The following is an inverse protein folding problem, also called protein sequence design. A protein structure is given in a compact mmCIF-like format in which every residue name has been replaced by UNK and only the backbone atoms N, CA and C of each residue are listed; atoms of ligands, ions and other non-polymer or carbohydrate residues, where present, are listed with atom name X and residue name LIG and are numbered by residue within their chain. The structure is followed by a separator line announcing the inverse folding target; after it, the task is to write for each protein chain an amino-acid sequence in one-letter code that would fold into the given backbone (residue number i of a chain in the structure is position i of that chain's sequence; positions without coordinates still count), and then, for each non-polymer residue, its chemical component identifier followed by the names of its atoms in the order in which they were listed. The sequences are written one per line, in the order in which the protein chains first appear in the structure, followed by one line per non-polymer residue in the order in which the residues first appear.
data_IF_590167276504
#
_entry.id   IF_590167276504
#
_cell.length_a   1.000
_cell.length_b   1.000
_cell.length_c   1.000
_cell.angle_alpha   90.00
_cell.angle_beta   90.00
_cell.angle_gamma   90.00
#
_symmetry.space_group_name_H-M   'P 1'
#
loop_
_entity.id
_entity.type
_entity.pdbx_description
1 polymer ?
#
# COMPACT_ATOMS: atom_id res chain seq x y z
N UNK A 1 5.66 -2.35 -19.67
CA UNK A 1 6.99 -1.48 -18.89
C UNK A 1 8.20 -1.61 -19.31
N UNK A 2 9.04 -0.50 -19.40
CA UNK A 2 10.42 -1.10 -19.61
C UNK A 2 11.13 -1.53 -18.34
N UNK A 3 11.38 -2.58 -18.01
CA UNK A 3 11.76 -3.15 -16.41
C UNK A 3 13.86 -2.30 -16.40
N UNK A 4 13.77 -1.24 -15.55
CA UNK A 4 15.12 -0.87 -15.10
C UNK A 4 15.66 -1.17 -13.96
N UNK A 5 16.05 -2.66 -14.24
CA UNK A 5 16.75 -2.53 -12.56
C UNK A 5 18.11 -1.84 -12.22
N UNK A 6 18.54 -1.86 -13.18
CA UNK A 6 20.02 -1.25 -13.48
C UNK A 6 20.76 -0.25 -11.64
N UNK A 7 19.61 0.42 -11.03
CA UNK A 7 20.12 0.97 -9.76
C UNK A 7 19.41 0.22 -8.89
N UNK A 8 18.75 -0.76 -8.67
CA UNK A 8 18.02 -1.63 -7.57
C UNK A 8 19.05 -2.96 -7.21
N UNK A 9 19.01 -3.21 -5.62
CA UNK A 9 19.27 -3.99 -5.46
C UNK A 9 18.54 -5.54 -5.23
N UNK A 10 19.10 -7.03 -5.00
CA UNK A 10 18.68 -7.83 -5.30
C UNK A 10 17.61 -7.89 -4.25
N UNK A 11 17.05 -7.71 -2.96
CA UNK A 11 16.12 -7.24 -2.24
C UNK A 11 15.12 -6.89 -2.86
N UNK A 12 15.26 -5.31 -3.29
CA UNK A 12 14.20 -4.52 -4.24
C UNK A 12 14.02 -5.59 -5.39
N UNK A 13 14.79 -5.85 -6.48
CA UNK A 13 14.07 -6.61 -7.37
C UNK A 13 13.09 -7.72 -6.69
N UNK A 14 13.78 -8.49 -5.71
CA UNK A 14 12.63 -9.72 -5.44
C UNK A 14 11.62 -8.82 -4.68
N UNK A 15 11.33 -7.87 -4.03
CA UNK A 15 9.84 -6.98 -3.55
C UNK A 15 9.25 -6.33 -4.74
N UNK A 16 9.85 -6.40 -5.85
CA UNK A 16 9.20 -6.06 -7.45
C UNK A 16 8.61 -7.63 -8.12
N UNK A 17 9.29 -8.86 -7.91
CA UNK A 17 8.24 -9.45 -8.52
C UNK A 17 7.22 -10.61 -7.24
N UNK A 18 7.44 -10.37 -5.94
CA UNK A 18 6.84 -10.09 -4.84
C UNK A 18 5.24 -9.19 -5.05
N UNK A 19 5.25 -8.31 -5.60
CA UNK A 19 4.26 -7.48 -5.38
C UNK A 19 3.50 -7.46 -7.12
N UNK A 20 4.46 -7.59 -8.26
CA UNK A 20 3.97 -8.25 -9.62
C UNK A 20 3.16 -9.78 -9.14
N UNK A 21 3.18 -10.41 -8.39
CA UNK A 21 2.42 -11.73 -8.31
C UNK A 21 1.37 -11.61 -7.60
N UNK A 22 1.05 -10.60 -6.61
CA UNK A 22 0.26 -9.71 -5.89
C UNK A 22 -0.65 -9.05 -6.62
N UNK A 23 -0.17 -8.50 -7.81
CA UNK A 23 -1.20 -7.15 -8.98
C UNK A 23 -1.54 -8.31 -9.71
N UNK A 24 -0.90 -9.94 -10.51
CA UNK A 24 -1.90 -10.82 -10.42
C UNK A 24 -2.64 -11.68 -10.36
N UNK A 25 -2.58 -11.54 -9.32
CA UNK A 25 -3.79 -12.55 -8.43
C UNK A 25 -5.07 -11.77 -7.93
N UNK A 26 -4.99 -10.56 -8.56
CA UNK A 26 -5.88 -9.81 -8.30
C UNK A 26 -7.18 -9.85 -9.56
N UNK A 27 -8.56 -9.49 -9.77
CA UNK A 27 -9.67 -9.84 -10.72
C UNK A 27 -8.78 -8.42 -11.48
N UNK A 28 -8.65 -8.46 -12.94
CA UNK A 28 -8.84 -7.80 -13.78
C UNK A 28 -9.66 -7.07 -13.95
N UNK A 29 -10.53 -7.18 -13.93
CA UNK A 29 -12.00 -6.64 -13.93
C UNK A 29 -12.06 -5.42 -12.77
N UNK A 30 -11.58 -5.23 -11.29
CA UNK A 30 -11.58 -4.78 -10.33
C UNK A 30 -11.75 -3.02 -10.62
N UNK A 31 -11.17 -2.20 -11.49
CA UNK A 31 -11.01 -0.94 -11.43
C UNK A 31 -12.63 -0.80 -12.80
N UNK A 32 -12.72 -1.81 -13.49
CA UNK A 32 -13.74 -1.39 -14.40
C UNK A 32 -15.38 -1.28 -13.55
N UNK A 33 -15.45 -2.52 -12.64
CA UNK A 33 -16.26 -2.60 -12.08
C UNK A 33 -16.23 -1.71 -10.53
N UNK A 34 -15.71 -0.95 -10.12
CA UNK A 34 -16.12 0.57 -9.59
C UNK A 34 -15.56 1.33 -10.19
N UNK A 35 -15.39 1.15 -11.51
CA UNK A 35 -15.89 2.59 -12.49
C UNK A 35 -17.44 2.60 -12.78
N UNK A 36 -18.29 1.22 -13.23
CA UNK A 36 -19.78 0.78 -12.91
C UNK A 36 -20.66 1.44 -11.88
N UNK A 37 -19.98 1.29 -10.67
CA UNK A 37 -20.66 1.77 -9.58
C UNK A 37 -21.03 0.29 -8.94
N UNK A 38 -20.22 -0.96 -9.70
CA UNK A 38 -20.74 -2.22 -8.96
C UNK A 38 -19.85 -3.03 -7.55
N UNK A 39 -18.87 -1.95 -7.11
CA UNK A 39 -17.63 -2.16 -6.12
C UNK A 39 -17.28 -0.87 -6.01
N UNK A 40 -18.24 -0.28 -4.38
CA UNK A 40 -17.70 0.94 -3.89
C UNK A 40 -16.32 1.56 -3.97
N UNK A 41 -16.03 0.56 -2.94
CA UNK A 41 -14.62 0.63 -2.71
C UNK A 41 -13.46 -1.01 -2.63
N UNK A 42 -12.20 -1.16 -2.99
CA UNK A 42 -11.94 -2.11 -3.23
C UNK A 42 -11.19 -2.47 -1.68
N UNK A 43 -12.03 -2.98 -1.02
CA UNK A 43 -11.73 -3.59 0.47
C UNK A 43 -11.05 -4.87 0.31
N UNK A 44 -11.18 -5.58 -1.03
CA UNK A 44 -10.69 -7.32 -0.85
C UNK A 44 -8.93 -7.07 -1.66
N UNK A 45 -8.86 -6.05 -2.36
CA UNK A 45 -7.47 -5.81 -2.94
C UNK A 45 -6.73 -5.56 -1.53
N UNK A 46 -7.63 -4.24 -0.64
CA UNK A 46 -6.45 -3.29 0.48
C UNK A 46 -6.64 -5.43 1.84
N UNK A 47 -7.17 -5.78 1.46
CA UNK A 47 -7.55 -7.09 2.52
C UNK A 47 -6.08 -8.02 2.21
N UNK A 48 -6.31 -8.55 0.73
CA UNK A 48 -4.87 -9.48 0.41
C UNK A 48 -3.75 -8.28 0.81
N UNK A 49 -3.45 -7.42 0.53
CA UNK A 49 -2.23 -6.54 0.50
C UNK A 49 -1.97 -6.39 1.71
N UNK A 50 -2.89 -6.42 3.04
CA UNK A 50 -2.17 -6.40 4.13
C UNK A 50 -1.90 -7.78 4.66
N UNK A 51 -2.81 -8.91 4.23
CA UNK A 51 -1.94 -10.33 4.19
C UNK A 51 -1.17 -10.73 4.24
N UNK A 52 -0.20 -10.26 2.51
CA UNK A 52 0.51 -9.99 1.97
C UNK A 52 1.69 -9.02 2.87
N UNK A 53 1.42 -8.51 3.82
CA UNK A 53 2.16 -7.30 4.84
C UNK A 53 2.70 -6.63 3.63
N UNK A 54 2.29 -5.87 2.18
CA UNK A 54 2.63 -5.39 1.66
C UNK A 54 1.99 -3.52 2.02
N UNK A 55 0.75 -3.60 3.00
CA UNK A 55 0.37 -1.97 3.20
C UNK A 55 1.95 -1.82 4.23
N UNK A 56 2.19 -0.26 3.95
CA UNK A 56 3.06 0.17 4.47
C UNK A 56 5.01 -0.50 4.84
N UNK A 57 4.80 -0.89 3.96
CA UNK A 57 6.10 -1.77 3.98
C UNK A 57 7.10 -1.44 4.78
N UNK A 58 7.40 -0.11 4.61
CA UNK A 58 8.71 1.22 5.23
C UNK A 58 8.78 1.11 6.82
N UNK A 59 6.90 0.73 6.71
CA UNK A 59 7.40 1.05 8.50
C UNK A 59 7.85 -0.53 9.60
N UNK A 60 8.32 0.51 10.86
CA UNK A 60 8.96 -1.17 11.93
C UNK A 60 7.87 -1.77 11.88
N UNK A 61 8.54 -3.14 12.25
CA UNK A 61 8.10 -5.00 11.91
C UNK A 61 7.00 -4.55 13.50
N UNK A 62 7.28 -3.46 14.22
CA UNK A 62 6.52 -3.95 15.53
C UNK A 62 5.33 -3.38 15.48
N UNK A 63 5.22 -2.45 13.93
CA UNK A 63 3.67 -1.86 13.85
C UNK A 63 3.19 -3.07 12.36
N UNK A 64 3.87 -4.05 12.51
CA UNK A 64 3.10 -4.81 11.24
C UNK A 64 3.98 -4.61 9.54
N UNK A 65 4.87 -3.42 10.01
CA UNK A 65 5.42 -2.93 8.26
C UNK A 65 6.40 -3.94 8.18
N UNK A 66 7.53 -4.22 7.32
CA UNK A 66 8.40 -5.15 6.72
C UNK A 66 9.94 -3.52 7.33
N UNK A 67 9.96 -2.83 7.90
CA UNK A 67 11.06 -2.04 7.95
C UNK A 67 12.01 -1.85 6.86
N UNK A 68 11.51 -1.87 5.60
CA UNK A 68 12.02 -1.35 4.16
C UNK A 68 12.51 0.09 3.84
N UNK A 69 12.77 0.15 2.80
CA UNK A 69 12.94 1.13 2.06
C UNK A 69 12.41 2.87 1.75
N UNK A 70 12.21 3.65 1.42
CA UNK A 70 11.26 4.35 0.51
C UNK A 70 11.60 3.89 -0.71
N UNK A 71 12.91 3.45 -1.12
CA UNK A 71 13.22 2.86 -2.50
C UNK A 71 12.05 1.61 -2.81
N UNK A 72 11.68 0.89 -1.99
CA UNK A 72 11.35 -0.34 -1.77
C UNK A 72 9.99 0.16 -1.31
N UNK A 73 9.58 1.02 -1.13
CA UNK A 73 7.78 1.88 -1.24
C UNK A 73 7.83 1.97 -2.71
N UNK A 74 8.62 3.15 -3.26
CA UNK A 74 8.09 3.33 -4.75
C UNK A 74 8.24 2.19 -5.80
N UNK A 75 9.34 1.14 -5.15
CA UNK A 75 8.97 -0.21 -6.32
C UNK A 75 7.29 -0.43 -6.49
N UNK A 76 7.07 -1.00 -4.81
CA UNK A 76 5.38 -1.54 -4.66
C UNK A 76 4.76 -0.69 -5.33
N UNK A 77 4.71 1.02 -5.29
CA UNK A 77 3.68 1.55 -5.88
C UNK A 77 4.15 1.53 -7.24
N UNK A 78 4.75 1.64 -7.63
CA UNK A 78 4.98 1.29 -9.49
C UNK A 78 4.25 0.04 -10.01
N UNK A 79 4.48 -0.89 -9.42
CA UNK A 79 4.01 -2.15 -9.59
C UNK A 79 2.18 -2.03 -9.41
N UNK A 80 2.28 -1.70 -8.35
CA UNK A 80 0.72 -1.47 -7.85
C UNK A 80 -0.27 -0.47 -8.95
N UNK A 81 0.66 0.65 -9.08
CA UNK A 81 0.17 2.10 -10.31
C UNK A 81 -0.09 1.21 -11.46
N UNK A 82 0.17 -0.69 -12.29
CA UNK A 82 -0.44 -1.36 -13.33
C UNK A 82 -1.91 -1.21 -13.17
N UNK A 83 -2.20 -1.31 -11.82
CA UNK A 83 -3.50 -1.54 -11.61
C UNK A 83 -4.86 -0.27 -11.68
N UNK A 84 -4.32 0.76 -11.99
CA UNK A 84 -5.45 2.08 -12.13
C UNK A 84 -4.54 2.94 -11.05
N UNK A 85 -5.09 4.33 -11.53
CA UNK A 85 -4.73 5.33 -10.12
C UNK A 85 -5.59 5.38 -8.79
N UNK A 86 -7.39 4.30 -8.72
CA UNK A 86 -8.12 4.82 -7.98
C UNK A 86 -7.47 3.67 -7.08
N UNK A 87 -6.72 2.47 -7.39
CA UNK A 87 -6.14 1.51 -6.59
C UNK A 87 -4.74 1.69 -6.27
N UNK A 88 -4.13 2.26 -6.76
CA UNK A 88 -3.09 3.36 -6.30
C UNK A 88 -2.69 4.24 -5.22
N UNK A 89 -4.13 5.44 -5.55
CA UNK A 89 -4.19 6.04 -4.83
C UNK A 89 -4.50 5.47 -3.30
N UNK A 90 -5.56 4.44 -2.88
CA UNK A 90 -6.33 2.98 -1.85
C UNK A 90 -4.73 2.75 -1.21
N UNK A 91 -3.95 2.63 -1.91
CA UNK A 91 -2.54 1.74 -0.96
C UNK A 91 -1.82 2.86 -0.74
N UNK A 92 -1.56 4.01 -1.44
CA UNK A 92 -1.05 5.16 -0.66
C UNK A 92 -0.87 5.67 0.38
N UNK A 93 -2.52 5.68 0.34
CA UNK A 93 -2.94 6.29 1.49
C UNK A 93 -2.74 6.10 2.64
N UNK A 94 -2.42 4.77 2.86
CA UNK A 94 -1.56 3.94 4.00
C UNK A 94 -0.47 4.25 4.71
N UNK A 95 0.38 4.80 3.31
CA UNK A 95 1.97 5.11 3.55
C UNK A 95 1.92 6.69 3.83
N UNK A 96 0.65 7.36 3.17
CA UNK A 96 0.43 9.22 3.61
C UNK A 96 0.12 9.03 4.99
N UNK A 97 -0.63 8.73 5.04
CA UNK A 97 -1.64 8.77 7.06
C UNK A 97 -0.54 7.74 7.67
N UNK A 98 0.00 6.51 7.36
CA UNK A 98 0.96 6.41 8.29
C UNK A 98 2.65 7.13 8.93
N UNK A 99 2.66 7.76 7.98
CA UNK A 99 4.03 8.63 8.16
C UNK A 99 3.62 9.66 9.44
N UNK A 100 2.54 9.91 9.18
CA UNK A 100 1.90 11.28 10.47
C UNK A 100 1.96 10.26 11.54
N UNK A 101 1.46 9.02 11.76
CA UNK A 101 1.50 8.60 12.62
C UNK A 101 2.37 7.73 13.36
N UNK A 102 3.30 7.09 12.08
CA UNK A 102 4.44 6.60 12.96
C UNK A 102 5.88 7.90 13.11
N UNK A 103 5.65 9.37 12.65
CA UNK A 103 6.78 9.96 13.04
C UNK A 103 6.34 10.59 14.16
N UNK A 104 4.94 10.95 14.18
CA UNK A 104 4.48 12.25 15.13
C UNK A 104 3.51 11.44 16.40
N UNK A 105 3.13 10.61 15.93
CA UNK A 105 1.79 9.54 17.10
C UNK A 105 2.50 9.20 18.05
N UNK A 106 2.05 9.42 19.24
CA UNK A 106 2.43 8.92 20.78
C UNK A 106 2.09 7.29 20.41
N UNK A 107 2.61 6.46 21.05
CA UNK A 107 2.32 4.93 21.49
C UNK A 107 1.27 4.39 21.19
N UNK A 108 0.43 4.98 22.22
CA UNK A 108 -1.35 4.55 21.90
C UNK A 108 -1.67 5.37 20.41
N UNK A 109 -1.59 5.79 19.72
CA UNK A 109 -1.68 6.41 18.76
C UNK A 109 -1.69 5.53 17.41
N UNK A 110 -0.09 4.94 17.30
CA UNK A 110 -0.05 3.82 17.03
C UNK A 110 -0.43 2.13 17.09
N UNK A 111 -0.64 2.53 18.05
CA UNK A 111 -0.82 0.87 18.22
C UNK A 111 -2.85 1.00 17.70
N UNK A 112 -3.46 2.22 18.51
CA UNK A 112 -4.77 2.54 17.68
C UNK A 112 -5.09 2.76 16.21
N UNK A 113 -4.30 3.39 15.75
CA UNK A 113 -4.39 3.47 14.27
C UNK A 113 -3.48 2.95 13.21
N UNK A 114 -2.28 2.78 13.58
CA UNK A 114 -1.46 3.04 12.66
C UNK A 114 -1.01 1.11 12.60
N UNK A 115 -1.10 0.42 13.46
CA UNK A 115 -1.13 -1.01 13.45
C UNK A 115 -2.40 -1.73 13.13
N UNK A 116 -3.53 -1.62 13.01
CA UNK A 116 -5.36 -1.31 12.39
C UNK A 116 -4.76 -1.41 10.85
N UNK A 117 -4.50 0.26 10.38
CA UNK A 117 -4.23 0.51 9.21
C UNK A 117 -3.60 -0.78 8.25
N UNK A 118 -2.18 -0.70 8.90
CA UNK A 118 -0.87 -1.71 8.64
C UNK A 118 -1.85 -3.09 8.23
N UNK A 119 -2.59 -3.52 9.18
CA UNK A 119 -3.43 -4.83 9.18
C UNK A 119 -4.83 -4.98 8.01
N UNK A 120 -5.15 -3.79 7.80
CA UNK A 120 -6.09 -3.28 6.77
C UNK A 120 -7.40 -3.58 7.74
N UNK A 121 -7.55 -3.57 8.47
CA UNK A 121 -8.51 -3.54 9.53
C UNK A 121 -8.87 -1.97 9.43
N UNK A 122 -8.76 -0.56 9.47
CA UNK A 122 -8.95 -0.35 9.06
C UNK A 122 -8.71 0.92 7.86
N UNK A 123 -9.44 1.97 7.54
CA UNK A 123 -9.06 2.59 6.64
C UNK A 123 -8.75 3.68 6.64
N UNK A 124 -7.77 4.24 5.94
CA UNK A 124 -6.82 5.86 6.47
C UNK A 124 -7.16 6.63 4.91
N UNK A 125 -7.64 8.08 5.55
CA UNK A 125 -8.04 9.27 4.50
C UNK A 125 -7.21 10.35 5.18
N UNK A 126 -7.05 11.05 4.28
CA UNK A 126 -6.39 12.84 4.23
C UNK A 126 -7.22 13.80 4.55
N UNK A 127 -7.05 14.52 5.01
CA UNK A 127 -8.23 16.09 5.13
C UNK A 127 -7.82 16.84 5.41
N UNK A 128 -7.06 17.32 4.01
CA UNK A 128 -5.88 18.75 3.73
C UNK A 128 -6.68 19.73 2.91
N UNK A 129 -7.15 19.56 1.97
CA UNK A 129 -7.38 20.67 0.82
C UNK A 129 -9.40 21.59 1.66
N UNK A 130 -9.59 22.47 1.08
CA UNK A 130 -10.58 22.84 1.70
C UNK A 130 -11.04 24.02 0.61
N UNK A 131 -12.16 23.90 0.35
CA UNK A 131 -13.21 24.98 -0.78
C UNK A 131 -12.67 26.11 -1.30
#
# INVERSE_FOLDING_TARGET
MIENNFLSIESEVRLREEVKDFVKSLDPGLLRKMDRNEIDYPFEFLHEAAERRLLGIRFPEKYSGRNLTWTAEMIALEEIGVLGMGLGCSYAMVSIVGEALNHFGTDWQKEEFLVPILKGEKLSAEGLTEP
#
